data_IF_596425585268
#
_entry.id   IF_596425585268
#
_cell.length_a   1.000
_cell.length_b   1.000
_cell.length_c   1.000
_cell.angle_alpha   90.00
_cell.angle_beta   90.00
_cell.angle_gamma   90.00
#
_symmetry.space_group_name_H-M   'P 1'
#
loop_
_entity.id
_entity.type
_entity.pdbx_description
1 polymer ?
#
# COMPACT_ATOMS: atom_id res chain seq x y z
N UNK A 1 -8.70 -15.99 10.29
CA UNK A 1 -9.07 -15.39 9.10
C UNK A 1 -8.83 -14.27 8.50
N UNK A 2 -8.64 -13.98 7.08
CA UNK A 2 -8.18 -12.93 6.91
C UNK A 2 -8.62 -11.21 7.48
N UNK A 3 -7.94 -10.76 7.75
CA UNK A 3 -8.87 -9.28 8.31
C UNK A 3 -7.59 -8.02 7.58
N UNK A 4 -6.34 -8.64 7.02
CA UNK A 4 -5.58 -7.57 6.40
C UNK A 4 -5.01 -8.17 5.13
N UNK A 5 -5.37 -7.24 4.09
CA UNK A 5 -4.49 -7.62 2.85
C UNK A 5 -4.01 -6.79 2.07
N UNK A 6 -2.36 -7.00 1.84
CA UNK A 6 -1.42 -6.04 1.26
C UNK A 6 -1.21 -6.56 -0.66
N UNK A 7 -1.45 -5.37 -1.36
CA UNK A 7 -1.07 -5.79 -2.78
C UNK A 7 -0.12 -4.86 -3.55
N UNK A 8 0.95 -6.00 -3.91
CA UNK A 8 2.07 -4.87 -4.91
C UNK A 8 1.67 -4.85 -6.15
N UNK A 9 0.90 -3.76 -7.03
CA UNK A 9 0.40 -3.81 -8.13
C UNK A 9 1.11 -3.98 -9.23
N UNK A 10 2.14 -4.67 -9.67
CA UNK A 10 2.99 -5.02 -10.68
C UNK A 10 2.69 -5.51 -12.09
N UNK A 11 3.38 -5.25 -13.23
CA UNK A 11 3.36 -4.93 -13.99
C UNK A 11 2.70 -4.18 -15.01
N UNK A 12 2.12 -3.18 -14.42
CA UNK A 12 1.62 -1.78 -15.61
C UNK A 12 2.36 -1.46 -16.86
N UNK A 13 3.87 -1.66 -16.64
CA UNK A 13 4.82 -1.45 -18.53
C UNK A 13 4.59 -2.47 -18.83
N UNK A 14 4.59 -4.20 -18.66
CA UNK A 14 4.69 -4.83 -19.35
C UNK A 14 3.34 -5.05 -20.25
N UNK A 15 2.36 -4.86 -19.74
CA UNK A 15 1.09 -4.88 -19.92
C UNK A 15 0.41 -3.85 -20.98
N UNK A 16 1.27 -2.52 -21.04
CA UNK A 16 1.47 -1.72 -22.16
C UNK A 16 2.13 -1.99 -22.95
N UNK A 17 2.77 -2.58 -22.94
CA UNK A 17 3.92 -3.66 -24.57
C UNK A 17 3.39 -5.09 -24.88
N UNK A 18 2.48 -5.32 -23.75
CA UNK A 18 1.60 -6.72 -24.16
C UNK A 18 0.78 -6.23 -25.18
N UNK A 19 0.08 -5.09 -24.69
CA UNK A 19 -1.34 -4.45 -25.06
C UNK A 19 -1.04 -3.86 -26.32
N UNK A 20 0.09 -3.42 -26.04
CA UNK A 20 -0.32 -2.41 -27.46
C UNK A 20 -0.43 -1.24 -27.31
N UNK A 21 -0.72 -0.27 -25.94
CA UNK A 21 -1.03 0.47 -25.65
C UNK A 21 -0.33 1.67 -24.88
N UNK A 22 -0.42 2.94 -25.04
CA UNK A 22 0.63 3.60 -24.11
C UNK A 22 0.74 3.64 -22.72
N UNK A 23 2.08 3.66 -21.84
CA UNK A 23 2.47 3.74 -20.82
C UNK A 23 1.20 4.65 -19.55
N UNK A 24 0.70 5.86 -20.15
CA UNK A 24 -0.01 6.77 -19.45
C UNK A 24 -1.44 5.60 -19.47
N UNK A 25 -2.04 5.06 -20.37
CA UNK A 25 -3.23 4.67 -21.06
C UNK A 25 -3.29 3.24 -19.59
N UNK A 26 -2.21 2.18 -19.38
CA UNK A 26 -1.71 1.34 -18.96
C UNK A 26 -1.64 1.71 -17.30
N UNK A 27 -1.25 2.63 -16.70
CA UNK A 27 -1.36 2.93 -15.33
C UNK A 27 -2.76 3.87 -15.06
N UNK A 28 -3.52 4.62 -15.98
CA UNK A 28 -4.97 4.69 -15.56
C UNK A 28 -5.57 3.34 -15.84
N UNK A 29 -5.60 2.66 -16.01
CA UNK A 29 -6.71 1.20 -15.87
C UNK A 29 -5.81 0.56 -14.66
N UNK A 30 -4.83 0.56 -14.49
CA UNK A 30 -3.97 0.22 -13.22
C UNK A 30 -4.24 0.86 -11.76
N UNK A 31 -4.86 2.61 -11.97
CA UNK A 31 -5.69 3.07 -10.95
C UNK A 31 -6.95 2.43 -10.62
N UNK A 32 -7.49 2.48 -11.97
CA UNK A 32 -9.18 2.32 -11.61
C UNK A 32 -9.08 0.69 -11.06
N UNK A 33 -8.18 -0.09 -11.62
CA UNK A 33 -8.10 -1.37 -10.63
C UNK A 33 -8.07 -1.42 -9.29
N UNK A 34 -7.26 -0.82 -9.21
CA UNK A 34 -7.09 -0.52 -7.14
C UNK A 34 -8.74 -0.14 -6.71
N UNK A 35 -9.74 0.47 -7.57
CA UNK A 35 -10.47 0.64 -7.00
C UNK A 35 -12.32 -0.56 -6.75
N UNK A 36 -11.38 -0.72 -8.37
CA UNK A 36 -12.23 -2.57 -8.41
C UNK A 36 -11.76 -3.46 -7.12
N UNK A 37 -10.64 -3.38 -7.07
CA UNK A 37 -10.05 -4.48 -5.99
C UNK A 37 -10.27 -4.23 -4.40
N UNK A 38 -10.81 -2.88 -4.62
CA UNK A 38 -11.70 -2.72 -3.61
C UNK A 38 -13.15 -3.01 -3.00
N UNK A 39 -14.27 -2.21 -3.99
CA UNK A 39 -14.90 -2.91 -4.75
C UNK A 39 -15.10 -4.42 -4.23
N UNK A 40 -13.98 -5.38 -4.96
CA UNK A 40 -14.47 -6.92 -4.06
C UNK A 40 -14.07 -7.24 -3.25
N UNK A 41 -13.20 -6.68 -2.66
CA UNK A 41 -13.38 -6.90 -0.85
C UNK A 41 -14.19 -6.05 -0.49
N UNK A 42 -15.07 -5.67 -0.44
CA UNK A 42 -16.30 -4.95 0.18
C UNK A 42 -16.80 -6.26 0.87
N UNK A 43 -16.85 -7.55 -0.34
CA UNK A 43 -18.33 -8.07 0.08
C UNK A 43 -17.56 -9.52 1.85
N UNK A 44 -15.98 -9.01 1.70
CA UNK A 44 -15.42 -9.63 2.65
C UNK A 44 -15.44 -9.08 3.89
N UNK A 45 -16.59 -8.96 5.29
CA UNK A 45 -16.74 -8.11 6.07
C UNK A 45 -15.44 -8.46 6.83
N UNK A 46 -14.62 -9.08 7.24
CA UNK A 46 -13.71 -9.61 7.73
C UNK A 46 -12.77 -8.27 7.45
N UNK A 47 -12.24 -8.57 6.28
CA UNK A 47 -11.07 -7.76 5.65
C UNK A 47 -11.29 -6.50 6.27
N UNK A 48 -10.61 -5.55 7.20
CA UNK A 48 -10.95 -3.95 7.55
C UNK A 48 -9.73 -3.37 6.62
N UNK A 49 -8.81 -4.04 6.67
CA UNK A 49 -7.23 -3.17 6.35
C UNK A 49 -7.11 -3.58 5.15
N UNK A 50 -6.81 -2.98 3.91
CA UNK A 50 -5.74 -2.99 2.46
C UNK A 50 -5.04 -1.57 2.57
N UNK A 51 -4.24 -2.33 1.80
CA UNK A 51 -2.53 -1.61 1.58
C UNK A 51 -1.87 -1.89 0.01
N UNK A 52 -1.80 -0.66 -0.50
CA UNK A 52 -1.45 -0.81 -1.73
C UNK A 52 -0.04 -0.06 -1.73
N UNK A 53 0.97 -1.03 -2.04
CA UNK A 53 2.34 -0.42 -2.72
C UNK A 53 2.44 0.34 -4.39
N UNK A 54 1.97 1.56 -4.34
CA UNK A 54 1.46 2.51 -5.01
C UNK A 54 2.93 2.83 -6.07
N UNK A 55 3.53 3.47 -5.02
CA UNK A 55 4.72 4.32 -5.56
C UNK A 55 6.56 3.99 -4.76
N UNK A 56 7.65 3.12 -4.76
CA UNK A 56 8.86 3.04 -4.57
C UNK A 56 9.54 3.97 -4.55
N UNK A 57 10.34 4.29 -3.50
CA UNK A 57 11.78 5.46 -3.60
C UNK A 57 11.96 5.12 -4.85
N UNK A 58 12.52 3.73 -5.20
CA UNK A 58 13.39 3.43 -6.11
C UNK A 58 12.67 3.88 -7.19
N UNK A 59 11.06 3.71 -7.30
CA UNK A 59 9.88 4.07 -8.74
C UNK A 59 10.38 6.00 -8.78
N UNK A 60 11.39 6.57 -7.80
CA UNK A 60 11.84 8.17 -8.33
C UNK A 60 12.57 8.48 -9.31
N UNK A 61 13.61 7.12 -9.02
CA UNK A 61 14.74 6.69 -10.11
C UNK A 61 14.33 6.91 -11.55
N UNK A 62 13.19 6.57 -11.99
CA UNK A 62 12.72 5.98 -13.20
C UNK A 62 13.37 7.42 -14.00
N UNK A 63 13.24 7.13 -15.38
CA UNK A 63 13.25 8.88 -16.33
C UNK A 63 12.13 9.24 -16.00
N UNK A 64 12.65 10.96 -15.83
CA UNK A 64 11.91 11.83 -15.87
C UNK A 64 10.25 12.39 -16.49
N UNK A 65 10.21 11.77 -17.30
CA UNK A 65 9.24 11.90 -18.51
C UNK A 65 8.21 10.82 -18.01
N UNK A 66 9.00 9.79 -17.65
CA UNK A 66 7.46 8.14 -17.17
C UNK A 66 7.57 9.32 -15.53
N UNK A 67 8.80 9.66 -14.69
CA UNK A 67 7.95 9.89 -13.24
C UNK A 67 7.12 10.87 -13.30
N UNK A 68 7.29 12.19 -14.12
CA UNK A 68 5.91 13.10 -14.36
C UNK A 68 4.84 12.54 -14.94
N UNK A 69 4.78 11.49 -15.83
CA UNK A 69 3.32 11.03 -16.10
C UNK A 69 2.34 10.38 -15.08
N UNK A 70 3.11 9.78 -13.96
CA UNK A 70 2.87 8.66 -12.80
C UNK A 70 2.38 9.73 -11.79
N UNK A 71 2.87 10.68 -11.45
CA UNK A 71 2.72 12.11 -10.57
C UNK A 71 1.43 12.27 -10.91
N UNK A 72 1.42 12.57 -12.24
CA UNK A 72 0.47 13.51 -13.16
C UNK A 72 -1.01 12.63 -12.46
N UNK A 73 -0.79 11.38 -13.23
CA UNK A 73 -2.24 10.05 -12.45
C UNK A 73 -2.51 10.19 -11.35
N UNK A 74 -1.44 10.04 -10.40
CA UNK A 74 -1.91 9.92 -9.12
C UNK A 74 -2.76 11.32 -8.80
N UNK A 75 -1.94 12.58 -8.89
CA UNK A 75 -2.09 13.90 -8.42
C UNK A 75 -3.58 13.86 -8.57
N UNK A 76 -4.07 13.16 -9.88
CA UNK A 76 -5.73 13.70 -10.49
C UNK A 76 -6.36 12.25 -10.17
N UNK A 77 -6.10 11.31 -9.75
CA UNK A 77 -6.69 10.19 -8.76
C UNK A 77 -6.83 10.81 -7.16
N UNK A 78 -6.10 11.39 -6.80
CA UNK A 78 -6.22 11.99 -5.25
C UNK A 78 -7.27 13.15 -5.47
N UNK A 79 -7.12 13.90 -6.02
CA UNK A 79 -7.97 14.74 -6.05
C UNK A 79 -9.87 14.31 -6.82
N UNK A 80 -9.88 13.51 -6.94
CA UNK A 80 -11.25 12.54 -7.03
C UNK A 80 -11.53 11.60 -6.03
N UNK A 81 -10.61 11.30 -5.43
CA UNK A 81 -11.00 10.52 -3.85
C UNK A 81 -11.59 11.40 -3.08
N UNK A 82 -12.08 12.60 -2.55
CA UNK A 82 -13.18 12.62 -1.76
C UNK A 82 -14.80 12.93 -2.14
N UNK A 83 -14.37 12.65 -3.24
CA UNK A 83 -15.90 12.41 -4.14
C UNK A 83 -16.53 11.27 -4.67
N UNK A 84 -15.50 10.18 -4.17
CA UNK A 84 -15.54 8.69 -4.32
C UNK A 84 -16.69 8.26 -3.63
N UNK A 85 -17.72 7.71 -4.48
CA UNK A 85 -19.26 7.24 -3.55
C UNK A 85 -18.63 5.65 -2.96
N UNK A 86 -17.32 5.16 -3.36
CA UNK A 86 -16.97 4.03 -2.57
C UNK A 86 -16.09 4.25 -1.52
N UNK A 87 -15.76 5.71 -1.28
CA UNK A 87 -14.81 6.25 -0.07
C UNK A 87 -15.77 6.56 0.86
N UNK A 88 -17.37 7.30 0.77
CA UNK A 88 -18.50 7.47 1.48
C UNK A 88 -19.21 5.99 2.24
N UNK A 89 -19.67 5.43 0.65
CA UNK A 89 -20.54 4.67 0.93
C UNK A 89 -20.01 3.20 2.17
N UNK A 90 -18.62 2.94 1.79
CA UNK A 90 -17.94 2.11 2.19
C UNK A 90 -17.01 3.07 3.34
N UNK A 91 -17.36 3.62 3.99
CA UNK A 91 -16.25 4.53 5.34
C UNK A 91 -15.11 4.20 5.25
N UNK A 92 -14.69 4.56 4.26
CA UNK A 92 -13.08 4.48 4.05
C UNK A 92 -12.36 5.36 4.98
N UNK A 93 -11.69 4.54 5.89
CA UNK A 93 -10.42 5.79 6.25
C UNK A 93 -9.18 5.51 5.41
N UNK A 94 -8.37 6.80 4.83
CA UNK A 94 -7.40 6.39 3.97
C UNK A 94 -6.01 7.32 4.36
N UNK A 95 -5.13 6.15 4.97
CA UNK A 95 -3.84 6.97 4.89
C UNK A 95 -2.71 6.70 4.00
N UNK A 96 -1.53 7.81 4.15
CA UNK A 96 -0.72 7.66 3.43
C UNK A 96 0.51 7.51 4.38
N UNK A 97 1.28 6.18 3.73
CA UNK A 97 2.98 5.92 4.27
C UNK A 97 3.93 6.36 3.11
N UNK A 98 5.01 6.63 3.90
CA UNK A 98 6.53 6.97 2.80
C UNK A 98 6.90 8.08 3.17
N UNK A 99 7.84 8.35 2.79
CA UNK A 99 8.50 9.97 2.57
C UNK A 99 7.86 10.94 1.64
N UNK A 100 7.38 11.60 2.90
CA UNK A 100 5.68 12.97 1.69
C UNK A 100 7.27 13.75 1.29
N UNK A 101 8.03 14.26 1.85
CA UNK A 101 8.89 15.16 1.66
C UNK A 101 9.55 14.99 -0.18
N UNK A 102 9.72 13.80 -0.45
CA UNK A 102 9.82 13.61 -2.10
C UNK A 102 9.41 14.48 -3.05
N UNK A 103 7.67 14.23 -2.20
CA UNK A 103 7.16 15.06 -3.75
C UNK A 103 6.87 16.55 -3.32
N UNK A 104 6.18 17.01 -4.14
CA UNK A 104 5.95 18.63 -4.10
C UNK A 104 4.92 19.26 -3.42
N UNK A 105 4.90 20.06 -2.63
CA UNK A 105 4.13 20.73 -1.67
C UNK A 105 2.24 20.66 -1.99
N UNK A 106 2.36 20.73 -3.38
CA UNK A 106 0.84 20.44 -3.73
C UNK A 106 0.27 19.25 -3.75
N UNK A 107 1.18 18.14 -3.62
CA UNK A 107 0.67 16.86 -3.33
C UNK A 107 0.82 16.32 -2.03
N UNK A 108 1.58 16.61 -1.65
CA UNK A 108 1.62 16.53 0.12
C UNK A 108 0.49 17.29 0.55
N UNK A 109 -0.23 18.60 -0.38
CA UNK A 109 -1.27 18.92 0.73
C UNK A 109 -2.75 18.15 0.23
N UNK A 110 -2.29 17.74 -0.73
CA UNK A 110 -3.89 16.72 -1.32
C UNK A 110 -3.92 15.61 -0.51
N UNK A 111 -2.73 14.31 -0.26
CA UNK A 111 -2.38 13.51 0.91
C UNK A 111 -3.17 13.89 2.36
N UNK A 112 -2.78 15.18 2.75
CA UNK A 112 -2.82 15.48 4.08
C UNK A 112 -4.75 16.18 4.15
N UNK A 113 -5.35 16.91 2.91
CA UNK A 113 -6.63 16.62 2.96
C UNK A 113 -7.29 15.41 2.44
N UNK A 114 -6.78 14.86 1.98
CA UNK A 114 -7.52 13.53 1.81
C UNK A 114 -7.59 12.45 3.20
N UNK A 115 -6.51 12.19 4.50
CA UNK A 115 -6.67 11.86 5.35
C UNK A 115 -7.39 12.77 6.62
N UNK A 116 -7.24 14.04 6.32
CA UNK A 116 -8.33 14.81 7.18
C UNK A 116 -9.81 14.63 7.20
N UNK A 117 -10.31 14.40 5.29
CA UNK A 117 -11.69 14.29 4.99
C UNK A 117 -11.70 12.81 5.67
N UNK A 118 -11.05 11.67 5.52
CA UNK A 118 -11.46 10.47 5.86
C UNK A 118 -11.34 10.16 7.25
N UNK A 119 -10.57 11.20 8.07
CA UNK A 119 -10.61 10.32 9.37
C UNK A 119 -11.88 10.17 10.65
N UNK A 120 -13.17 10.80 9.83
CA UNK A 120 -14.39 10.26 9.92
C UNK A 120 -14.95 9.10 10.24
N UNK A 121 -14.44 8.52 9.06
CA UNK A 121 -14.57 6.76 8.66
C UNK A 121 -14.16 5.54 9.03
N UNK A 122 -14.36 4.69 9.75
CA UNK A 122 -13.93 3.44 10.49
C UNK A 122 -14.19 2.18 10.10
N UNK A 123 -15.06 2.33 9.13
CA UNK A 123 -15.56 0.54 8.66
C UNK A 123 -14.57 0.09 8.42
N UNK A 124 -13.65 0.32 6.93
CA UNK A 124 -12.26 0.03 6.39
C UNK A 124 -11.33 0.87 6.13
N UNK A 125 -10.12 0.59 6.61
CA UNK A 125 -8.90 1.17 6.38
C UNK A 125 -7.94 0.91 5.15
N UNK A 126 -7.81 2.34 4.18
CA UNK A 126 -6.65 1.94 3.24
C UNK A 126 -5.54 2.34 3.36
N UNK A 127 -4.32 1.78 3.61
CA UNK A 127 -2.96 2.43 3.56
C UNK A 127 -2.83 2.56 2.00
N UNK A 128 -2.01 3.48 1.64
CA UNK A 128 -1.15 4.00 0.36
C UNK A 128 0.44 4.00 0.77
N UNK A 129 1.00 3.02 0.70
CA UNK A 129 2.72 3.32 0.28
C UNK A 129 3.06 4.03 -0.91
N UNK A 130 3.49 5.08 -0.65
CA UNK A 130 4.35 6.15 -1.84
C UNK A 130 4.94 6.59 -1.46
N UNK A 131 6.05 6.35 -2.80
CA UNK A 131 7.51 7.39 -1.77
C UNK A 131 8.12 6.13 -1.01
N UNK A 132 7.86 5.19 -0.85
CA UNK A 132 7.86 4.33 0.28
C UNK A 132 9.21 3.19 -0.34
N UNK A 133 9.77 2.49 1.13
CA UNK A 133 10.47 1.33 1.40
C UNK A 133 10.57 0.84 2.71
N UNK A 134 10.58 0.02 2.84
CA UNK A 134 10.24 -0.72 4.31
C UNK A 134 11.72 -0.46 5.09
N UNK A 135 12.77 -0.92 4.40
CA UNK A 135 14.26 -0.54 4.90
C UNK A 135 14.53 1.00 5.60
N UNK A 136 14.16 1.60 4.01
CA UNK A 136 14.01 3.19 4.78
C UNK A 136 13.52 3.54 5.71
N UNK A 137 12.01 2.78 5.84
CA UNK A 137 11.02 3.34 7.36
C UNK A 137 11.70 2.80 8.29
N UNK A 138 11.92 1.50 8.42
CA UNK A 138 13.01 1.15 9.92
C UNK A 138 14.29 1.99 10.25
N UNK A 139 15.19 2.69 9.13
CA UNK A 139 16.02 3.42 9.40
C UNK A 139 15.59 4.68 9.74
N UNK A 140 14.51 5.89 9.36
CA UNK A 140 13.90 6.67 9.66
C UNK A 140 12.79 6.31 11.01
N UNK A 141 12.47 5.44 11.28
CA UNK A 141 12.42 4.64 12.82
C UNK A 141 13.02 5.06 14.20
N UNK A 142 13.95 4.13 13.55
CA UNK A 142 15.23 4.53 14.25
C UNK A 142 15.75 5.79 14.88
N UNK A 143 15.75 6.38 13.59
CA UNK A 143 16.44 7.75 13.98
C UNK A 143 15.40 8.85 14.71
N UNK A 144 14.10 8.62 14.80
CA UNK A 144 13.02 8.88 15.80
C UNK A 144 13.62 8.30 16.51
N UNK A 145 13.33 7.48 17.10
CA UNK A 145 13.86 7.03 18.46
C UNK A 145 15.17 7.38 19.24
N UNK A 146 16.41 7.29 18.32
CA UNK A 146 17.57 8.31 18.84
C UNK A 146 17.44 9.52 19.03
N UNK A 147 16.89 10.66 18.38
CA UNK A 147 16.24 12.08 18.60
C UNK A 147 15.45 11.83 19.78
N UNK A 148 14.57 11.17 20.26
CA UNK A 148 13.87 10.75 21.74
C UNK A 148 14.79 10.75 22.67
N UNK A 149 15.38 9.95 22.57
CA UNK A 149 16.97 9.27 23.49
C UNK A 149 17.48 10.26 23.60
N UNK A 150 18.19 11.54 22.92
CA UNK A 150 18.93 12.53 22.69
C UNK A 150 18.28 13.79 23.46
N UNK A 151 16.69 13.75 23.73
CA UNK A 151 15.68 14.49 24.59
C UNK A 151 15.95 14.08 25.98
N UNK A 152 16.21 12.80 26.33
CA UNK A 152 15.92 12.08 27.51
C UNK A 152 14.27 11.64 27.25
N UNK A 153 13.47 11.15 26.45
CA UNK A 153 12.48 10.77 26.30
C UNK A 153 12.06 9.14 26.47
N UNK A 154 12.88 8.44 25.96
CA UNK A 154 13.17 7.17 26.07
C UNK A 154 14.36 6.84 26.32
N UNK A 155 14.61 5.30 26.80
CA UNK A 155 16.10 4.58 27.45
C UNK A 155 15.74 3.63 26.24
N UNK A 156 17.60 3.61 25.13
CA UNK A 156 17.45 2.72 24.58
C UNK A 156 17.37 1.04 24.98
N UNK A 157 17.84 0.73 26.32
CA UNK A 157 17.49 -0.63 26.99
C UNK A 157 15.92 -1.13 27.15
N UNK A 158 14.87 -0.40 26.50
CA UNK A 158 13.57 -0.49 27.16
C UNK A 158 13.03 -0.73 25.28
N UNK A 159 14.05 -0.58 24.61
CA UNK A 159 13.50 -0.74 22.84
C UNK A 159 13.58 -2.63 22.55
N UNK A 160 11.78 -2.30 22.34
CA UNK A 160 11.35 -4.02 22.06
C UNK A 160 11.08 -3.92 20.12
N UNK A 161 10.59 -4.69 19.77
CA UNK A 161 9.71 -4.80 18.82
C UNK A 161 8.56 -3.80 18.88
N UNK A 162 7.74 -4.09 19.66
CA UNK A 162 6.51 -3.23 19.43
C UNK A 162 6.80 -2.05 20.10
N UNK A 163 7.82 -1.31 20.88
CA UNK A 163 8.12 0.13 20.72
C UNK A 163 8.80 0.05 19.83
N UNK A 164 9.73 0.03 19.30
CA UNK A 164 10.11 0.66 17.41
C UNK A 164 8.68 0.39 16.47
N UNK A 165 7.65 -0.30 16.47
CA UNK A 165 6.49 -0.42 15.99
C UNK A 165 5.71 0.85 15.83
N UNK A 166 6.23 1.54 17.17
CA UNK A 166 4.89 3.07 17.31
C UNK A 166 6.05 4.26 16.60
N UNK A 167 7.16 3.71 16.07
CA UNK A 167 7.80 4.68 15.27
C UNK A 167 7.67 4.95 13.40
N UNK A 168 7.29 3.47 13.29
CA UNK A 168 6.90 3.20 12.03
C UNK A 168 6.05 4.24 11.42
N UNK A 169 6.00 4.61 9.94
CA UNK A 169 5.14 5.53 9.28
C UNK A 169 3.79 5.59 10.02
N UNK A 170 3.37 4.69 10.15
CA UNK A 170 1.62 4.83 10.85
C UNK A 170 1.67 3.43 11.72
N UNK A 171 0.74 3.33 12.39
CA UNK A 171 0.46 2.59 12.79
C UNK A 171 -1.19 2.12 12.30
N UNK A 172 -1.37 0.39 11.93
CA UNK A 172 -2.33 -0.05 11.37
C UNK A 172 -1.98 -1.92 11.34
N UNK A 173 -2.63 -2.70 11.42
CA UNK A 173 -2.97 -3.87 11.00
C UNK A 173 -2.01 -4.37 9.92
N UNK A 174 -0.77 -5.14 10.63
CA UNK A 174 0.37 -6.06 9.29
C UNK A 174 -0.91 -6.92 8.46
N UNK A 175 -0.33 -7.16 7.55
CA UNK A 175 -0.88 -7.76 6.77
C UNK A 175 -0.94 -9.36 6.72
N UNK A 176 -2.15 -9.93 6.54
CA UNK A 176 -2.25 -11.00 6.72
C UNK A 176 -1.53 -11.81 5.70
N UNK A 177 -1.98 -11.21 4.33
CA UNK A 177 -1.71 -11.74 3.24
C UNK A 177 -0.77 -10.90 2.24
N UNK A 178 -0.12 -11.22 1.52
CA UNK A 178 0.58 -10.22 0.44
C UNK A 178 0.17 -10.58 -1.15
N UNK A 179 -0.08 -9.50 -1.81
CA UNK A 179 -0.71 -10.53 -3.31
C UNK A 179 0.33 -9.90 -4.14
N UNK A 180 0.91 -10.45 -5.07
CA UNK A 180 1.77 -9.71 -5.89
C UNK A 180 1.53 -10.25 -7.10
N UNK A 181 1.19 -9.47 -8.32
CA UNK A 181 0.87 -9.45 -9.78
C UNK A 181 2.07 -9.71 -10.50
N UNK A 182 2.02 -10.53 -11.73
CA UNK A 182 3.60 -9.91 -12.98
C UNK A 182 4.22 -11.25 -12.65
N UNK A 183 3.67 -12.33 -12.12
CA UNK A 183 5.10 -13.64 -11.88
C UNK A 183 6.15 -13.46 -10.79
N UNK A 184 6.06 -12.02 -10.34
CA UNK A 184 7.54 -11.33 -9.77
C UNK A 184 7.25 -11.98 -8.24
N UNK A 185 8.01 -13.08 -8.21
CA UNK A 185 8.17 -13.40 -6.40
C UNK A 185 8.97 -13.11 -5.34
N UNK A 186 8.83 -11.54 -5.22
CA UNK A 186 9.91 -11.07 -4.05
C UNK A 186 8.91 -9.65 -3.58
N UNK A 187 9.18 -9.08 -2.87
CA UNK A 187 8.38 -7.92 -2.04
C UNK A 187 9.15 -6.54 -2.35
N UNK A 188 10.13 -6.52 -2.85
CA UNK A 188 10.56 -5.29 -3.14
C UNK A 188 10.52 -3.96 -2.05
N UNK A 189 10.94 -4.24 -1.50
CA UNK A 189 11.42 -3.83 0.03
C UNK A 189 9.92 -3.07 0.64
N UNK A 190 8.35 -3.48 -0.11
CA UNK A 190 7.18 -3.72 0.60
C UNK A 190 7.29 -4.38 2.08
N UNK A 191 7.21 -3.15 3.02
CA UNK A 191 6.13 -3.66 4.05
C UNK A 191 7.66 -4.66 5.30
N UNK A 192 8.78 -4.42 5.09
CA UNK A 192 9.79 -5.07 5.32
C UNK A 192 9.53 -5.47 6.74
N UNK A 193 9.36 -4.36 7.72
CA UNK A 193 9.33 -4.90 9.01
C UNK A 193 8.03 -5.80 9.47
N UNK A 194 6.70 -5.11 8.82
CA UNK A 194 4.92 -5.68 9.42
C UNK A 194 4.87 -7.05 8.17
N UNK A 195 5.74 -7.23 6.97
CA UNK A 195 5.02 -8.46 6.70
C UNK A 195 6.52 -9.85 7.15
N UNK A 196 6.81 -10.04 8.39
CA UNK A 196 7.33 -10.52 9.10
C UNK A 196 6.82 -12.53 8.89
N UNK A 197 5.23 -12.31 9.70
CA UNK A 197 4.38 -13.21 9.26
C UNK A 197 3.44 -13.43 8.50
N UNK A 198 3.22 -12.70 7.45
CA UNK A 198 1.99 -12.11 6.32
C UNK A 198 2.55 -13.68 5.20
N UNK A 199 1.66 -14.30 4.87
CA UNK A 199 1.01 -15.65 3.64
C UNK A 199 1.87 -14.64 2.70
N UNK A 200 2.22 -15.09 1.71
CA UNK A 200 2.56 -14.77 0.34
C UNK A 200 1.74 -15.26 -0.69
N UNK A 201 0.83 -14.16 -1.57
CA UNK A 201 0.65 -15.24 -3.20
C UNK A 201 0.82 -14.34 -4.64
N UNK A 202 0.99 -14.88 -5.24
CA UNK A 202 1.97 -14.23 -6.27
C UNK A 202 0.69 -14.82 -7.87
N UNK A 203 0.72 -13.95 -8.63
CA UNK A 203 -0.27 -13.64 -9.80
C UNK A 203 0.52 -13.83 -10.62
N UNK A 204 0.38 -14.61 -11.93
CA UNK A 204 0.40 -14.75 -13.40
C UNK A 204 0.30 -13.77 -14.23
N UNK A 205 -0.82 -12.85 -13.56
CA UNK A 205 -1.57 -11.70 -14.77
C UNK A 205 -0.59 -10.45 -14.12
N UNK A 206 -0.83 -9.36 -15.27
CA UNK A 206 -0.31 -8.09 -14.83
C UNK A 206 -1.52 -7.55 -13.86
N UNK A 207 -1.16 -6.19 -13.08
CA UNK A 207 -2.27 -5.38 -12.54
C UNK A 207 -3.05 -5.44 -12.77
N UNK A 208 -3.52 -4.81 -14.20
CA UNK A 208 -4.90 -4.63 -14.73
C UNK A 208 -5.70 -5.48 -15.52
N UNK A 209 -4.64 -6.71 -15.57
CA UNK A 209 -5.50 -7.82 -15.99
C UNK A 209 -6.37 -8.63 -14.73
N UNK A 210 -6.18 -8.21 -13.55
CA UNK A 210 -6.53 -8.85 -12.52
C UNK A 210 -8.39 -8.95 -12.52
N UNK A 211 -9.27 -10.05 -12.01
CA UNK A 211 -10.07 -10.17 -11.79
C UNK A 211 -10.68 -10.66 -10.68
N UNK A 212 -11.96 -10.24 -10.30
CA UNK A 212 -12.54 -10.55 -9.17
C UNK A 212 -12.73 -11.60 -8.47
N UNK A 213 -12.68 -12.92 -9.90
CA UNK A 213 -12.60 -14.33 -9.53
C UNK A 213 -10.81 -14.77 -9.06
N UNK A 214 -9.94 -14.07 -9.77
CA UNK A 214 -8.53 -13.67 -8.95
C UNK A 214 -8.40 -13.58 -7.81
N UNK A 215 -9.02 -12.31 -6.82
CA UNK A 215 -8.87 -11.92 -5.82
C UNK A 215 -9.49 -13.17 -4.76
N UNK A 216 -11.01 -14.09 -5.52
CA UNK A 216 -11.67 -15.00 -4.63
C UNK A 216 -10.66 -15.98 -3.93
N UNK A 217 -10.11 -16.17 -5.16
CA UNK A 217 -9.26 -17.45 -5.57
C UNK A 217 -8.58 -17.44 -4.17
N UNK A 218 -7.66 -16.23 -4.34
CA UNK A 218 -6.33 -16.17 -3.24
C UNK A 218 -7.12 -15.84 -2.17
N UNK A 219 -8.28 -15.39 -1.89
CA UNK A 219 -8.75 -15.15 -0.53
C UNK A 219 -9.11 -16.78 -0.13
N UNK A 220 -9.80 -17.56 -0.69
CA UNK A 220 -10.05 -18.64 -0.05
C UNK A 220 -8.73 -19.84 -0.34
N UNK A 221 -8.11 -19.49 -1.15
CA UNK A 221 -6.58 -20.70 -1.02
C UNK A 221 -6.04 -19.86 0.49
N UNK A 222 -5.86 -18.28 1.08
CA UNK A 222 -5.27 -18.21 2.26
C UNK A 222 -6.55 -18.97 3.48
N UNK A 223 -7.39 -18.99 3.37
CA UNK A 223 -8.49 -19.03 3.87
C UNK A 223 -8.02 -20.88 4.63
N UNK A 224 -7.88 -21.69 3.26
CA UNK A 224 -7.51 -23.32 3.47
C UNK A 224 -5.99 -23.10 4.17
N UNK A 225 -5.41 -22.19 4.15
CA UNK A 225 -4.04 -22.35 4.89
C UNK A 225 -3.89 -22.91 6.16
N UNK A 226 -3.02 -24.15 6.83
CA UNK A 226 -3.21 -24.16 8.12
C UNK A 226 -1.65 -23.44 8.48
N UNK A 227 -2.11 -22.53 9.22
CA UNK A 227 -1.09 -21.42 9.47
C UNK A 227 -0.30 -21.66 10.92
N UNK A 228 1.00 -22.26 11.03
CA UNK A 228 1.17 -23.30 12.00
C UNK A 228 1.87 -22.32 12.72
N UNK A 229 2.59 -21.19 12.85
CA UNK A 229 3.02 -20.06 13.68
C UNK A 229 4.26 -20.63 14.55
N UNK A 230 4.85 -21.50 13.60
CA UNK A 230 6.19 -22.35 14.56
C UNK A 230 5.61 -23.32 15.70
N UNK A 231 4.65 -23.45 16.13
CA UNK A 231 4.05 -24.79 16.33
C UNK A 231 3.70 -26.14 15.89
#
# INVERSE_FOLDING_TARGET
MLQSIAFIPDGNRRHASSEGISFTQSYVEGTRKAWDVLNWISKYPNIDTVIFYTLSLKNLERPKTELMILLKIFEQELDKVMKRNEVIENGINIKFIGRRDVFSKGFQTRMEKIEKYTDQFRNKQVIIAIGYDGQTEIVDAVKHYTAEFAQGKVNPGELTVNELQKYLYADFKSPDLIVRTSKEQRLSGFLTYQSAYSELAFLDKYWPEITEEDIDAVVADYENRHRRFGK
#
